data_IF_229048214059
#
_entry.id   IF_229048214059
#
_cell.length_a   1.000
_cell.length_b   1.000
_cell.length_c   1.000
_cell.angle_alpha   90.00
_cell.angle_beta   90.00
_cell.angle_gamma   90.00
#
_symmetry.space_group_name_H-M   'P 1'
#
loop_
_entity.id
_entity.type
_entity.pdbx_description
1 polymer ?
#
# COMPACT_ATOMS: atom_id res chain seq x y z
N UNK A 1 -3.35 -14.94 17.15
CA UNK A 1 -3.26 -14.16 15.76
C UNK A 1 -5.13 -14.03 15.50
N UNK A 2 -5.08 -12.89 14.86
CA UNK A 2 -6.38 -12.43 13.80
C UNK A 2 -6.47 -12.42 13.21
N UNK A 3 -6.50 -13.26 12.32
CA UNK A 3 -6.01 -13.23 10.50
C UNK A 3 -8.09 -12.37 10.06
N UNK A 4 -7.59 -11.32 9.45
CA UNK A 4 -9.14 -11.10 8.79
C UNK A 4 -9.00 -11.82 7.54
N UNK A 5 -8.08 -12.99 7.13
CA UNK A 5 -8.40 -13.24 5.78
C UNK A 5 -8.79 -12.17 4.09
N UNK A 6 -8.18 -10.97 4.88
CA UNK A 6 -8.43 -10.34 3.88
C UNK A 6 -10.18 -9.41 3.91
N UNK A 7 -11.16 -9.96 4.56
CA UNK A 7 -12.24 -9.73 5.28
C UNK A 7 -12.25 -8.02 5.74
N UNK A 8 -13.21 -7.29 5.51
CA UNK A 8 -13.87 -6.15 6.03
C UNK A 8 -14.87 -6.20 7.14
N UNK A 9 -14.71 -5.60 8.02
CA UNK A 9 -15.50 -5.14 9.17
C UNK A 9 -15.90 -3.79 8.98
N UNK A 10 -17.36 -3.83 8.36
CA UNK A 10 -17.68 -2.08 7.77
C UNK A 10 -19.40 -1.52 9.23
N UNK A 11 -19.32 -0.50 9.36
CA UNK A 11 -20.09 0.29 10.12
C UNK A 11 -20.02 -0.32 11.30
N UNK A 12 -19.01 -0.02 11.65
CA UNK A 12 -18.99 -0.32 13.33
C UNK A 12 -19.62 1.04 14.17
N UNK A 13 -20.05 1.02 14.94
CA UNK A 13 -20.06 2.12 15.98
C UNK A 13 -20.10 1.60 17.40
N UNK A 14 -18.94 2.78 18.38
CA UNK A 14 -18.56 2.91 19.49
C UNK A 14 -19.05 4.36 20.09
N UNK A 15 -20.07 4.26 20.72
CA UNK A 15 -20.68 5.42 21.79
C UNK A 15 -20.45 5.34 22.98
N UNK A 16 -19.35 5.99 23.53
CA UNK A 16 -19.14 6.45 24.92
C UNK A 16 -19.48 7.80 25.48
N UNK A 17 -20.22 8.83 24.53
CA UNK A 17 -20.48 10.03 24.88
C UNK A 17 -21.38 10.52 26.14
N UNK A 18 -20.72 11.14 26.96
CA UNK A 18 -21.08 11.12 28.30
C UNK A 18 -20.57 10.63 29.31
N UNK A 19 -19.68 9.96 28.73
CA UNK A 19 -18.89 8.19 29.84
C UNK A 19 -17.59 9.04 29.86
N UNK A 20 -16.54 8.54 30.58
CA UNK A 20 -14.96 8.60 30.37
C UNK A 20 -14.46 7.47 30.42
N UNK A 21 -14.99 6.70 29.12
CA UNK A 21 -14.16 5.25 28.54
C UNK A 21 -13.25 5.60 28.20
N UNK A 22 -12.13 4.67 28.64
CA UNK A 22 -10.68 4.32 28.14
C UNK A 22 -10.63 3.08 26.66
N UNK A 23 -9.52 2.93 25.86
CA UNK A 23 -9.56 1.57 25.29
C UNK A 23 -10.48 1.39 24.28
N UNK A 24 -10.68 2.45 23.12
CA UNK A 24 -11.57 2.47 22.57
C UNK A 24 -11.08 1.71 21.09
N UNK A 25 -12.14 0.94 20.02
CA UNK A 25 -11.65 0.52 19.42
C UNK A 25 -11.99 -0.88 19.00
N UNK A 26 -12.34 -1.50 17.81
CA UNK A 26 -12.09 -3.45 17.81
C UNK A 26 -11.79 -3.77 18.77
N UNK A 27 -10.45 -3.76 19.04
CA UNK A 27 -9.82 -4.52 19.92
C UNK A 27 -9.55 -3.47 21.13
N UNK A 28 -9.67 -3.25 22.30
CA UNK A 28 -9.90 -1.85 23.28
C UNK A 28 -8.13 -2.42 24.19
N UNK A 29 -7.64 -3.75 23.95
CA UNK A 29 -6.13 -3.84 24.30
C UNK A 29 -5.65 -4.78 23.92
N UNK A 30 -4.41 -4.93 23.27
CA UNK A 30 -3.67 -6.19 22.88
C UNK A 30 -1.95 -6.63 23.32
N UNK A 31 -1.83 -7.51 23.97
CA UNK A 31 -0.84 -7.80 24.05
C UNK A 31 0.21 -9.09 23.60
N UNK A 32 1.09 -9.02 22.80
CA UNK A 32 1.85 -9.68 21.90
C UNK A 32 0.65 -10.34 20.76
N UNK A 33 0.51 -9.88 20.33
CA UNK A 33 -0.90 -10.30 19.07
C UNK A 33 -0.57 -10.12 18.01
N UNK A 34 -0.85 -10.75 17.02
CA UNK A 34 -1.06 -10.75 15.49
C UNK A 34 -2.42 -10.48 15.31
N UNK A 35 -1.88 -9.06 14.48
CA UNK A 35 -3.79 -8.31 13.39
C UNK A 35 -3.05 -8.60 12.24
N UNK A 36 -3.79 -8.79 11.44
CA UNK A 36 -3.52 -9.16 9.86
C UNK A 36 -4.66 -9.30 8.60
N UNK A 37 -4.26 -8.65 7.13
CA UNK A 37 -5.32 -8.50 6.85
C UNK A 37 -6.66 -8.65 6.94
N UNK A 38 -6.71 -7.09 7.51
CA UNK A 38 -8.36 -6.82 7.84
C UNK A 38 -8.63 -5.12 7.54
N UNK A 39 -9.39 -4.98 7.31
CA UNK A 39 -10.40 -3.82 6.73
C UNK A 39 -11.34 -3.43 7.79
N UNK A 40 -11.17 -2.29 8.20
CA UNK A 40 -12.34 -1.60 9.08
C UNK A 40 -12.87 -0.97 8.29
N UNK A 41 -14.30 -0.57 7.78
CA UNK A 41 -14.80 0.76 6.83
C UNK A 41 -15.87 0.78 7.85
N UNK A 42 -15.94 2.40 7.64
CA UNK A 42 -16.61 3.26 8.01
C UNK A 42 -16.77 2.98 9.30
N UNK A 43 -16.16 3.31 10.27
CA UNK A 43 -15.91 3.29 12.04
C UNK A 43 -16.29 4.74 12.52
N UNK A 44 -17.49 4.98 13.51
CA UNK A 44 -18.02 6.14 13.71
C UNK A 44 -17.17 5.41 15.35
N UNK A 45 -16.06 6.55 15.96
CA UNK A 45 -16.01 6.31 17.34
C UNK A 45 -16.12 7.67 17.74
N UNK A 46 -17.58 7.89 19.22
CA UNK A 46 -17.63 9.01 19.60
C UNK A 46 -17.44 8.83 21.01
N UNK A 47 -16.04 9.12 21.56
CA UNK A 47 -15.81 9.04 23.20
C UNK A 47 -15.87 10.57 24.02
N UNK A 48 -16.53 10.34 25.33
CA UNK A 48 -16.99 10.99 25.85
C UNK A 48 -15.44 11.91 26.30
N UNK A 49 -15.94 12.57 27.67
CA UNK A 49 -14.74 13.15 27.59
C UNK A 49 -13.33 12.20 29.16
N UNK A 50 -12.06 12.83 29.12
CA UNK A 50 -11.07 11.83 29.79
C UNK A 50 -11.00 10.10 28.42
N UNK A 51 -10.95 10.50 27.79
CA UNK A 51 -10.46 9.31 27.10
C UNK A 51 -9.70 8.94 26.76
N UNK A 52 -8.85 7.68 27.12
CA UNK A 52 -7.35 7.49 26.99
C UNK A 52 -7.49 6.49 25.73
N UNK A 53 -5.93 6.26 24.80
CA UNK A 53 -6.25 5.22 24.08
C UNK A 53 -6.96 4.73 23.53
N UNK A 54 -7.70 5.66 22.08
CA UNK A 54 -8.30 6.02 21.28
C UNK A 54 -8.01 4.86 19.90
N UNK A 55 -8.23 4.18 19.71
CA UNK A 55 -7.83 3.31 18.01
C UNK A 55 -9.17 3.04 16.82
N UNK A 56 -9.01 3.10 15.79
CA UNK A 56 -9.94 2.65 14.83
C UNK A 56 -9.56 1.05 15.04
N UNK A 57 -8.71 0.69 14.79
CA UNK A 57 -8.69 -0.77 15.35
C UNK A 57 -8.30 -1.25 16.62
N UNK A 58 -7.28 -0.62 17.22
CA UNK A 58 -6.44 -0.94 18.38
C UNK A 58 -6.29 0.14 19.75
N UNK A 59 -7.21 -0.02 20.39
CA UNK A 59 -7.33 1.45 22.03
C UNK A 59 -5.42 1.44 22.20
N UNK A 60 -4.93 0.22 23.12
CA UNK A 60 -3.64 0.29 23.11
C UNK A 60 -3.02 -1.18 22.84
N UNK A 61 -1.88 -1.67 22.05
CA UNK A 61 -0.78 -2.38 21.36
C UNK A 61 0.27 -2.47 22.77
N UNK A 62 0.56 -3.69 22.79
CA UNK A 62 1.99 -3.65 23.95
C UNK A 62 2.55 -4.90 22.96
N UNK A 63 3.50 -5.04 22.57
CA UNK A 63 4.28 -5.72 21.51
C UNK A 63 3.52 -6.12 20.20
N UNK A 64 3.99 -7.33 19.87
CA UNK A 64 2.95 -7.66 18.51
C UNK A 64 3.12 -7.44 17.50
N UNK A 65 2.37 -7.29 16.50
CA UNK A 65 2.15 -7.25 15.09
C UNK A 65 0.86 -6.11 14.57
N UNK A 66 0.75 -5.45 13.74
CA UNK A 66 -0.63 -4.70 12.83
C UNK A 66 0.26 -5.16 11.36
N UNK A 67 -0.35 -5.82 10.76
CA UNK A 67 -0.07 -6.12 9.32
C UNK A 67 -1.29 -5.83 8.06
N UNK A 68 -0.90 -5.16 6.94
CA UNK A 68 -1.90 -5.82 6.21
C UNK A 68 -3.31 -5.11 6.42
N UNK A 69 -3.24 -3.87 7.74
CA UNK A 69 -4.70 -3.68 8.43
C UNK A 69 -4.47 -2.23 7.66
N UNK A 70 -6.15 -2.05 7.35
CA UNK A 70 -6.59 -0.58 6.92
C UNK A 70 -7.76 -0.17 8.25
N UNK A 71 -8.09 1.18 8.47
CA UNK A 71 -9.21 1.81 9.02
C UNK A 71 -9.77 3.26 8.28
N UNK A 72 -10.92 3.00 8.03
CA UNK A 72 -11.84 4.06 7.74
C UNK A 72 -12.73 4.31 8.35
N UNK A 73 -13.46 6.02 8.41
CA UNK A 73 -14.42 6.20 9.31
C UNK A 73 -13.63 7.71 10.30
N UNK A 74 -14.31 7.87 11.20
CA UNK A 74 -14.21 8.81 12.31
C UNK A 74 -14.02 8.68 13.83
N UNK A 75 -13.56 9.83 14.30
CA UNK A 75 -12.91 9.47 15.78
C UNK A 75 -13.65 10.95 16.06
N UNK A 76 -14.62 10.98 17.06
CA UNK A 76 -14.43 12.67 18.02
C UNK A 76 -14.28 12.29 19.30
N UNK A 77 -13.63 13.20 19.84
CA UNK A 77 -13.09 12.93 21.46
C UNK A 77 -13.66 14.17 22.41
N UNK A 78 -14.26 13.71 23.49
CA UNK A 78 -14.07 14.99 24.41
C UNK A 78 -12.98 15.55 24.81
N UNK A 79 -13.34 16.29 26.18
CA UNK A 79 -11.93 17.21 26.27
C UNK A 79 -11.06 16.02 27.11
N UNK A 80 -9.79 16.82 27.23
CA UNK A 80 -8.67 15.98 28.31
C UNK A 80 -8.86 14.31 27.65
N UNK A 81 -9.17 14.32 26.43
CA UNK A 81 -8.80 12.75 25.72
C UNK A 81 -7.46 12.68 25.20
N UNK A 82 -6.75 11.92 25.22
CA UNK A 82 -5.68 11.63 24.56
C UNK A 82 -5.29 10.16 24.29
N UNK A 83 -3.92 10.22 23.28
CA UNK A 83 -3.48 9.40 22.38
C UNK A 83 -4.43 8.51 21.28
N UNK A 84 -4.83 9.40 20.48
CA UNK A 84 -6.04 9.37 19.15
C UNK A 84 -4.81 8.99 18.51
N UNK A 85 -5.44 7.57 17.62
CA UNK A 85 -4.93 7.21 16.32
C UNK A 85 -6.04 6.58 15.02
N UNK A 86 -6.04 6.14 14.09
CA UNK A 86 -6.69 5.88 13.09
C UNK A 86 -6.42 4.41 13.23
N UNK A 87 -5.52 3.77 13.66
CA UNK A 87 -5.39 2.46 13.56
C UNK A 87 -4.84 2.03 15.09
N UNK A 88 -4.36 2.50 15.84
CA UNK A 88 -3.86 2.59 17.25
C UNK A 88 -4.08 3.98 18.37
N UNK A 89 -4.49 3.92 18.95
CA UNK A 89 -4.40 5.31 20.24
C UNK A 89 -3.14 4.95 20.93
N UNK A 90 -2.67 3.93 21.24
CA UNK A 90 -1.21 3.71 22.08
C UNK A 90 -0.23 2.25 21.64
N UNK A 91 1.10 2.34 20.35
CA UNK A 91 1.83 1.47 20.37
C UNK A 91 2.80 1.16 21.96
N UNK A 92 3.12 0.34 22.06
CA UNK A 92 4.31 -0.16 23.07
C UNK A 92 4.98 -0.90 22.76
N UNK A 93 5.89 -0.99 21.69
CA UNK A 93 6.54 -2.36 21.11
C UNK A 93 6.17 -2.72 19.82
N UNK A 94 6.97 -3.23 19.33
CA UNK A 94 6.39 -4.36 18.09
C UNK A 94 6.22 -3.44 16.89
N UNK A 95 5.62 -4.07 15.72
CA UNK A 95 5.47 -2.93 14.83
C UNK A 95 3.58 -3.03 14.38
N UNK A 96 4.18 -1.83 13.44
CA UNK A 96 2.31 -1.25 12.32
C UNK A 96 2.96 -1.16 10.71
N UNK A 97 2.63 -2.63 9.88
CA UNK A 97 3.38 -2.82 8.51
C UNK A 97 2.26 -2.55 7.43
N UNK A 98 2.68 -1.95 6.67
CA UNK A 98 2.19 -2.30 5.15
C UNK A 98 0.72 -1.94 5.43
N UNK A 99 0.31 -0.67 6.33
CA UNK A 99 -1.07 -0.65 6.67
C UNK A 99 -1.68 1.04 6.41
N UNK A 100 -2.79 1.46 6.97
CA UNK A 100 -3.21 2.87 6.13
C UNK A 100 -4.35 2.99 6.84
N UNK A 101 -4.31 4.64 6.98
CA UNK A 101 -5.63 5.04 7.65
C UNK A 101 -6.25 6.17 6.55
N UNK A 102 -7.84 5.96 6.36
CA UNK A 102 -8.68 7.19 5.91
C UNK A 102 -9.58 7.68 7.16
N UNK A 103 -9.11 8.88 7.67
CA UNK A 103 -10.17 9.01 8.62
C UNK A 103 -10.48 10.75 8.66
N UNK A 104 -11.30 11.14 9.27
CA UNK A 104 -11.69 11.97 10.70
C UNK A 104 -11.36 12.57 11.51
N UNK A 105 -10.32 13.07 12.25
CA UNK A 105 -10.31 13.14 13.74
C UNK A 105 -10.38 14.33 14.38
N UNK A 106 -11.31 14.42 15.32
CA UNK A 106 -12.09 15.61 15.58
C UNK A 106 -11.92 15.66 17.19
N UNK A 107 -10.99 16.72 18.05
CA UNK A 107 -10.50 16.87 19.33
C UNK A 107 -11.09 17.84 19.97
N UNK A 108 -11.87 17.62 21.12
CA UNK A 108 -11.74 19.07 21.84
C UNK A 108 -11.13 19.71 22.56
N UNK A 109 -11.01 20.38 23.30
CA UNK A 109 -9.94 21.36 24.38
C UNK A 109 -9.39 20.13 25.13
N UNK A 110 -8.20 20.70 25.08
CA UNK A 110 -7.24 20.46 26.45
C UNK A 110 -6.89 19.01 26.03
N UNK A 111 -6.92 18.23 24.88
CA UNK A 111 -6.82 16.80 24.39
C UNK A 111 -5.14 17.11 24.26
N UNK A 112 -4.54 15.71 24.28
CA UNK A 112 -2.91 15.76 24.46
C UNK A 112 -2.23 15.37 22.90
N UNK A 113 -2.60 13.53 22.47
CA UNK A 113 -1.91 13.84 21.04
C UNK A 113 -2.57 13.13 20.50
N UNK A 114 -2.55 13.43 18.94
CA UNK A 114 -3.08 12.75 17.79
C UNK A 114 -2.50 12.27 16.55
N UNK A 115 -2.64 11.26 15.88
CA UNK A 115 -1.85 10.75 15.05
C UNK A 115 -2.82 10.31 14.25
N UNK A 116 -2.51 10.44 12.78
CA UNK A 116 -3.20 9.65 12.10
C UNK A 116 -3.41 8.06 11.70
N UNK A 117 -2.32 7.89 12.10
CA UNK A 117 -1.88 6.04 12.47
C UNK A 117 -1.94 5.60 13.69
N UNK A 118 -1.46 6.54 14.30
CA UNK A 118 -1.03 6.28 15.78
C UNK A 118 -0.79 7.59 16.70
N UNK A 119 -1.46 7.49 18.03
CA UNK A 119 -2.13 8.33 18.80
C UNK A 119 -0.78 8.84 19.73
N UNK A 120 0.25 7.53 19.90
CA UNK A 120 1.38 7.96 20.66
C UNK A 120 2.38 6.52 20.45
N UNK A 121 3.57 6.66 19.62
CA UNK A 121 4.67 5.22 19.65
C UNK A 121 4.95 5.69 20.66
N UNK A 122 5.34 4.59 21.69
CA UNK A 122 6.15 4.93 22.78
C UNK A 122 7.14 3.82 23.41
N UNK A 123 7.28 3.11 21.92
CA UNK A 123 8.55 2.68 21.41
C UNK A 123 8.05 1.61 20.13
N UNK A 124 8.65 0.55 19.40
CA UNK A 124 8.41 0.15 18.25
C UNK A 124 8.63 0.72 16.61
N UNK A 125 8.09 0.29 15.71
CA UNK A 125 7.93 0.37 14.59
C UNK A 125 6.39 1.24 14.20
N UNK A 126 6.46 1.78 13.00
CA UNK A 126 5.59 1.76 11.98
C UNK A 126 6.14 2.22 10.82
N UNK A 127 6.18 1.54 9.80
CA UNK A 127 6.80 0.89 8.42
C UNK A 127 6.05 0.88 7.72
N UNK A 128 6.08 1.44 6.08
CA UNK A 128 5.49 1.43 5.10
C UNK A 128 3.76 1.94 4.81
N UNK A 129 3.70 2.82 5.57
CA UNK A 129 2.69 2.95 5.96
C UNK A 129 1.86 4.50 5.82
N UNK A 130 0.74 4.58 5.02
CA UNK A 130 0.40 5.77 5.11
C UNK A 130 -1.31 6.59 5.64
N UNK A 131 -1.05 7.79 5.33
CA UNK A 131 -2.60 8.05 6.30
C UNK A 131 -3.11 9.35 5.35
N UNK A 132 -4.82 9.37 4.88
CA UNK A 132 -5.18 10.17 4.50
C UNK A 132 -5.97 10.97 5.68
N UNK A 133 -5.46 12.29 6.17
CA UNK A 133 -6.46 11.95 7.50
C UNK A 133 -6.68 14.03 7.34
N UNK A 134 -8.06 14.36 7.64
CA UNK A 134 -8.52 15.44 8.42
C UNK A 134 -8.50 15.85 9.60
N UNK A 135 -7.38 16.36 10.24
CA UNK A 135 -7.06 16.47 11.84
C UNK A 135 -7.75 18.23 12.24
N UNK A 136 -8.54 17.89 12.97
CA UNK A 136 -9.14 18.84 13.43
C UNK A 136 -9.39 19.40 15.16
N UNK A 137 -8.32 19.70 15.51
CA UNK A 137 -7.97 20.23 16.44
C UNK A 137 -8.50 21.38 17.15
N UNK A 138 -9.24 21.07 18.22
CA UNK A 138 -9.39 22.66 19.04
C UNK A 138 -8.30 22.61 19.90
N UNK A 139 -8.48 24.15 20.52
CA UNK A 139 -7.58 24.78 21.35
C UNK A 139 -6.72 24.26 22.41
N UNK A 140 -5.39 23.89 22.70
CA UNK A 140 -4.64 22.85 23.60
C UNK A 140 -4.57 21.54 23.42
N UNK A 141 -4.93 21.28 22.15
CA UNK A 141 -4.21 20.59 21.58
C UNK A 141 -2.78 19.96 21.31
N UNK A 142 -2.27 19.22 22.18
CA UNK A 142 -0.46 19.74 21.93
C UNK A 142 0.41 19.26 20.94
N UNK A 143 0.11 17.78 20.64
CA UNK A 143 0.73 16.79 19.67
C UNK A 143 -0.07 16.47 18.89
N UNK A 144 0.04 17.06 17.28
CA UNK A 144 -0.85 16.72 16.37
C UNK A 144 0.34 16.37 15.13
N UNK A 145 0.13 15.12 14.71
CA UNK A 145 0.35 14.85 13.55
C UNK A 145 -0.12 13.61 12.52
N UNK A 146 0.53 14.01 11.39
CA UNK A 146 -0.31 12.87 10.31
C UNK A 146 0.15 11.26 10.25
N UNK A 147 1.12 10.91 10.71
CA UNK A 147 1.46 9.80 11.08
C UNK A 147 1.24 9.80 12.69
N UNK A 148 2.14 9.93 13.56
CA UNK A 148 1.69 9.95 14.92
C UNK A 148 1.93 11.76 15.64
N UNK A 149 0.86 11.50 16.69
CA UNK A 149 0.97 12.61 17.77
C UNK A 149 2.40 12.75 18.55
N UNK A 150 2.49 11.59 18.89
CA UNK A 150 4.52 11.50 19.64
C UNK A 150 5.03 10.47 19.22
N UNK A 151 6.01 10.50 18.76
CA UNK A 151 6.79 9.56 18.44
C UNK A 151 8.12 8.81 19.50
N UNK A 152 8.54 8.36 19.88
CA UNK A 152 9.56 7.54 20.57
C UNK A 152 10.36 6.63 20.17
N UNK A 153 9.44 5.75 18.57
CA UNK A 153 9.99 4.54 18.02
C UNK A 153 10.35 4.73 16.91
N UNK A 154 10.25 4.20 15.59
CA UNK A 154 10.72 3.98 14.65
C UNK A 154 9.57 4.40 13.55
N UNK A 155 9.62 5.59 12.56
CA UNK A 155 8.81 5.39 11.83
C UNK A 155 9.86 5.30 9.98
N UNK A 156 9.24 4.69 9.24
CA UNK A 156 9.95 4.50 8.18
C UNK A 156 9.13 4.22 6.78
N UNK A 157 9.50 4.61 5.62
CA UNK A 157 8.84 4.59 4.87
C UNK A 157 7.43 4.83 4.66
N UNK A 158 6.62 5.91 5.34
CA UNK A 158 5.60 6.30 5.58
C UNK A 158 5.40 7.59 4.84
N UNK A 159 4.19 7.80 4.25
CA UNK A 159 3.56 9.41 3.79
C UNK A 159 2.21 9.92 4.16
N UNK A 160 1.65 10.60 4.13
CA UNK A 160 0.77 11.51 4.32
C UNK A 160 0.10 12.66 3.95
N UNK A 161 -1.06 12.49 4.20
CA UNK A 161 -2.00 13.56 2.77
C UNK A 161 -3.26 14.13 4.43
N UNK A 162 -2.50 15.21 5.05
CA UNK A 162 -3.01 15.43 5.94
C UNK A 162 -3.78 16.75 6.33
N UNK A 163 -5.13 17.17 5.93
CA UNK A 163 -5.14 18.02 6.40
C UNK A 163 -5.70 18.88 7.46
N UNK A 164 -4.39 19.64 8.15
CA UNK A 164 -4.99 20.06 9.61
C UNK A 164 -5.50 21.59 9.31
N UNK A 165 -6.48 21.48 10.22
CA UNK A 165 -7.27 23.06 10.17
C UNK A 165 -8.02 22.98 11.61
N UNK A 166 -7.15 24.16 12.73
CA UNK A 166 -7.59 24.57 13.78
C UNK A 166 -6.80 25.65 14.24
N UNK A 167 -6.80 25.80 15.29
CA UNK A 167 -6.10 27.03 16.14
C UNK A 167 -5.16 26.94 16.68
N UNK A 168 -4.03 26.71 16.36
CA UNK A 168 -2.73 26.39 16.98
C UNK A 168 -2.24 26.87 18.27
N UNK A 169 -1.85 25.72 19.15
CA UNK A 169 -1.39 26.38 20.17
C UNK A 169 0.19 26.23 20.68
N UNK A 170 0.70 24.58 19.78
CA UNK A 170 1.48 23.84 20.25
C UNK A 170 2.11 22.94 19.06
N UNK A 171 3.34 22.90 18.70
CA UNK A 171 3.84 21.83 18.23
C UNK A 171 3.11 20.63 17.41
N UNK A 172 2.43 20.96 16.01
CA UNK A 172 2.78 20.46 15.11
C UNK A 172 3.34 20.24 13.82
N UNK A 173 3.40 19.08 13.27
CA UNK A 173 3.90 18.37 12.44
C UNK A 173 2.96 17.33 11.30
N UNK A 174 3.48 17.77 9.91
CA UNK A 174 2.92 16.73 9.23
C UNK A 174 2.52 15.18 9.52
N UNK A 175 4.42 14.73 9.67
CA UNK A 175 4.22 13.01 9.88
C UNK A 175 4.35 13.00 11.61
N UNK A 176 5.14 14.34 12.43
CA UNK A 176 4.90 14.13 13.44
C UNK A 176 4.55 15.02 14.86
N UNK A 177 3.56 15.16 15.77
CA UNK A 177 3.81 16.18 16.16
C UNK A 177 4.91 16.33 17.28
N UNK A 178 5.24 15.46 17.85
CA UNK A 178 6.49 15.52 18.78
C UNK A 178 7.33 14.30 18.41
N UNK A 179 8.47 14.17 17.81
CA UNK A 179 9.25 13.54 17.90
C UNK A 179 10.10 13.31 19.15
N UNK A 180 10.02 12.92 19.94
CA UNK A 180 10.25 12.99 21.67
C UNK A 180 11.55 11.36 22.37
N UNK A 181 12.02 11.83 23.27
CA UNK A 181 13.04 11.30 23.78
C UNK A 181 13.03 10.94 25.62
N UNK A 182 12.90 9.43 25.32
CA UNK A 182 12.02 9.14 26.60
C UNK A 182 13.63 8.56 27.60
N UNK A 183 14.42 7.68 26.63
CA UNK A 183 16.15 7.17 27.17
C UNK A 183 16.85 7.04 25.60
N UNK A 184 18.27 6.77 25.78
CA UNK A 184 18.62 6.43 24.53
C UNK A 184 18.39 7.69 23.38
N UNK A 185 18.69 7.26 22.18
CA UNK A 185 18.73 8.45 21.33
C UNK A 185 17.53 9.65 20.23
N UNK A 186 16.87 8.68 21.02
CA UNK A 186 15.20 9.02 20.64
C UNK A 186 14.60 8.51 19.10
N UNK A 187 13.52 9.13 18.87
CA UNK A 187 12.52 8.57 17.64
C UNK A 187 13.53 8.66 16.45
N UNK A 188 13.11 7.85 15.74
CA UNK A 188 14.40 8.02 14.35
C UNK A 188 13.18 7.98 13.18
N UNK A 189 12.97 8.92 12.23
CA UNK A 189 12.36 8.98 11.09
C UNK A 189 13.07 9.19 10.03
N UNK A 190 12.57 8.38 8.97
CA UNK A 190 13.14 8.47 7.52
C UNK A 190 12.59 7.74 6.15
N UNK A 191 12.64 8.48 5.44
CA UNK A 191 11.99 8.20 3.57
C UNK A 191 10.82 8.41 4.45
N UNK A 192 10.04 9.72 4.49
CA UNK A 192 8.89 9.97 5.21
C UNK A 192 8.59 11.33 4.26
N UNK A 193 7.10 11.47 3.78
CA UNK A 193 7.14 12.31 2.91
C UNK A 193 5.55 12.95 3.18
N UNK A 194 5.17 14.28 3.30
CA UNK A 194 3.89 14.67 2.90
C UNK A 194 3.57 15.47 2.06
N UNK A 195 2.37 16.19 1.71
CA UNK A 195 2.02 16.52 0.77
C UNK A 195 1.56 18.02 1.33
N UNK A 196 2.31 18.97 0.74
CA UNK A 196 2.99 20.69 1.47
C UNK A 196 1.55 21.24 0.17
N UNK A 197 0.80 21.00 -0.32
CA UNK A 197 -0.45 21.52 -0.91
C UNK A 197 -1.61 20.82 -0.02
N UNK A 198 -1.45 20.47 0.36
CA UNK A 198 -2.86 20.16 1.52
C UNK A 198 -2.42 20.31 2.86
N UNK A 199 -1.38 19.90 3.13
CA UNK A 199 -0.71 20.61 4.89
C UNK A 199 -0.03 21.78 4.52
N UNK A 200 0.03 23.23 4.18
CA UNK A 200 0.40 24.43 3.53
C UNK A 200 0.87 24.76 4.64
N UNK A 201 2.67 25.16 5.08
CA UNK A 201 3.11 25.42 5.83
C UNK A 201 3.82 24.32 7.46
N UNK A 202 3.25 23.84 6.98
CA UNK A 202 3.95 22.24 7.70
C UNK A 202 5.15 22.07 7.40
N UNK A 203 5.96 22.00 8.97
CA UNK A 203 7.02 20.99 8.70
C UNK A 203 6.89 19.72 8.90
N UNK A 204 7.43 18.48 8.81
CA UNK A 204 7.52 17.18 8.89
C UNK A 204 7.57 16.70 10.44
N UNK A 205 8.24 17.84 11.67
CA UNK A 205 7.89 17.73 12.70
C UNK A 205 7.29 18.85 13.50
N UNK A 206 6.24 19.33 14.14
CA UNK A 206 6.15 19.69 15.17
C UNK A 206 7.42 20.32 16.30
N UNK A 207 7.40 19.38 16.98
CA UNK A 207 8.90 19.53 18.18
C UNK A 207 9.52 18.59 17.61
N UNK A 208 10.87 18.47 17.89
CA UNK A 208 12.26 17.67 18.11
C UNK A 208 12.76 17.65 19.20
N UNK A 209 13.09 17.00 20.04
CA UNK A 209 13.88 16.64 21.38
C UNK A 209 15.40 14.88 20.60
N UNK A 210 14.52 14.58 19.92
CA UNK A 210 15.65 12.78 19.36
C UNK A 210 16.73 14.11 19.06
N UNK A 211 18.02 13.04 18.81
CA UNK A 211 19.26 13.34 19.10
C UNK A 211 19.38 12.49 17.39
N UNK A 212 18.99 11.82 17.05
CA UNK A 212 19.17 10.72 15.68
C UNK A 212 18.81 11.43 14.83
N UNK A 213 19.48 11.64 13.53
CA UNK A 213 20.02 11.80 12.06
C UNK A 213 18.35 11.61 11.89
N UNK A 214 17.76 12.73 11.07
CA UNK A 214 16.46 12.44 10.39
C UNK A 214 16.74 12.34 8.97
N UNK A 215 16.47 11.39 8.41
CA UNK A 215 17.10 11.43 6.66
C UNK A 215 15.75 11.30 5.94
N UNK A 216 15.76 12.10 4.78
CA UNK A 216 14.80 12.17 3.71
C UNK A 216 13.27 12.27 4.35
N UNK A 217 13.05 13.45 5.38
CA UNK A 217 12.07 13.62 5.69
C UNK A 217 11.58 14.92 5.04
N UNK A 218 10.51 15.16 3.84
CA UNK A 218 10.66 16.17 2.97
C UNK A 218 9.05 16.25 2.71
N UNK A 219 8.69 17.67 2.49
CA UNK A 219 7.42 18.30 1.84
C UNK A 219 7.69 17.93 0.88
N UNK A 220 6.69 17.17 -0.30
CA UNK A 220 6.49 17.35 -1.42
C UNK A 220 4.95 18.17 -1.93
N UNK A 221 5.11 19.07 -2.97
CA UNK A 221 4.05 19.03 -3.92
C UNK A 221 2.70 18.42 -4.39
N UNK A 222 2.25 18.33 -4.50
CA UNK A 222 0.67 17.40 -4.86
C UNK A 222 1.28 16.21 -6.46
N UNK A 223 1.87 17.15 -6.89
CA UNK A 223 2.20 16.47 -8.40
C UNK A 223 3.83 15.61 -8.33
N UNK A 224 4.82 16.19 -6.85
CA UNK A 224 5.49 15.22 -6.96
C UNK A 224 5.46 13.98 -5.65
N UNK A 225 4.46 14.01 -5.18
CA UNK A 225 3.72 13.45 -4.51
C UNK A 225 3.34 12.00 -5.46
N UNK A 226 3.03 12.41 -6.40
CA UNK A 226 2.43 11.36 -7.46
C UNK A 226 4.13 10.89 -8.33
N UNK A 227 4.99 11.53 -8.02
CA UNK A 227 5.88 10.62 -9.05
C UNK A 227 6.65 9.45 -8.30
N UNK A 228 6.50 8.80 -9.15
CA UNK A 228 7.67 7.12 -8.29
C UNK A 228 8.94 7.38 -7.80
N UNK A 229 9.91 8.22 -8.98
CA UNK A 229 11.06 8.68 -8.44
C UNK A 229 11.28 9.56 -7.45
N UNK A 230 10.19 10.01 -6.50
CA UNK A 230 10.40 10.52 -5.41
C UNK A 230 10.52 9.84 -4.85
N UNK A 231 10.03 8.43 -4.40
CA UNK A 231 10.48 7.27 -3.75
C UNK A 231 11.21 5.65 -4.00
N UNK A 232 11.81 5.79 -5.01
CA UNK A 232 12.61 4.74 -5.65
C UNK A 232 14.12 5.33 -5.21
N UNK A 233 14.41 6.82 -5.03
CA UNK A 233 15.59 7.12 -4.96
C UNK A 233 15.84 7.40 -3.71
N UNK A 234 14.75 7.23 -2.98
CA UNK A 234 15.16 6.47 -1.23
C UNK A 234 15.17 5.59 -0.74
N UNK A 235 15.07 4.67 -1.68
CA UNK A 235 14.69 2.90 -1.31
C UNK A 235 13.26 2.57 -1.23
N UNK A 236 12.11 2.98 -1.69
CA UNK A 236 10.99 2.77 -1.17
C UNK A 236 11.22 1.35 -2.91
N UNK A 237 10.33 0.37 -2.19
CA UNK A 237 10.25 -0.75 -3.64
C UNK A 237 9.06 -0.81 -3.58
N UNK A 238 8.83 -1.05 -5.26
CA UNK A 238 7.38 -0.43 -5.93
C UNK A 238 7.78 -2.37 -6.89
N UNK A 239 6.32 -2.32 -7.16
CA UNK A 239 5.84 -3.59 -7.85
C UNK A 239 6.76 -2.99 -9.40
N UNK A 240 7.54 -3.85 -10.41
CA UNK A 240 8.82 -4.53 -11.14
C UNK A 240 9.60 -3.30 -11.10
N UNK A 241 9.80 -3.07 -9.90
CA UNK A 241 11.54 -2.05 -9.85
C UNK A 241 12.21 -2.91 -9.26
N UNK A 242 13.49 -3.21 -9.98
CA UNK A 242 14.64 -3.78 -9.36
C UNK A 242 15.46 -3.38 -8.91
N UNK A 243 15.68 -2.23 -8.57
CA UNK A 243 16.91 -1.56 -8.02
C UNK A 243 16.75 -1.48 -6.62
N UNK A 244 16.02 -1.53 -5.72
CA UNK A 244 16.02 -1.35 -4.02
C UNK A 244 15.03 -2.34 -3.96
N UNK A 245 14.83 -3.36 -4.25
CA UNK A 245 14.20 -4.63 -3.93
C UNK A 245 13.37 -5.59 -5.19
N UNK A 246 12.94 -6.69 -4.48
CA UNK A 246 11.73 -7.38 -4.95
C UNK A 246 10.59 -7.74 -3.98
N UNK A 247 10.81 -6.98 -3.26
CA UNK A 247 9.46 -7.43 -2.04
C UNK A 247 7.94 -6.59 -2.45
N UNK A 248 8.08 -5.62 -3.41
CA UNK A 248 6.58 -5.63 -4.09
C UNK A 248 6.10 -4.50 -3.53
N UNK A 249 6.17 -3.54 -2.31
CA UNK A 249 5.54 -3.24 -1.04
C UNK A 249 4.47 -1.95 -1.98
N UNK A 250 4.87 -1.29 -2.86
CA UNK A 250 4.15 0.00 -2.82
C UNK A 250 4.17 -0.29 -4.57
N UNK A 251 2.64 0.35 -4.98
CA UNK A 251 2.52 0.68 -6.20
C UNK A 251 1.98 2.03 -6.26
N UNK A 252 2.51 2.63 -7.62
CA UNK A 252 2.12 3.89 -8.19
C UNK A 252 1.78 4.24 -9.78
N UNK A 253 0.27 4.66 -10.09
CA UNK A 253 0.40 4.84 -11.95
C UNK A 253 1.24 6.42 -11.70
N UNK A 254 2.10 6.53 -12.30
CA UNK A 254 3.36 7.41 -12.27
C UNK A 254 2.41 9.04 -12.68
N UNK A 255 2.82 9.69 -11.82
CA UNK A 255 2.22 11.30 -11.97
C UNK A 255 0.65 11.30 -12.09
N UNK A 256 -0.41 10.29 -11.59
CA UNK A 256 -1.64 10.31 -11.33
C UNK A 256 -2.52 10.21 -9.87
N UNK A 257 -1.30 9.71 -9.33
CA UNK A 257 -2.01 9.42 -7.78
C UNK A 257 -0.48 9.11 -7.05
N UNK A 258 -1.34 9.02 -5.48
CA UNK A 258 -0.17 8.44 -4.54
C UNK A 258 -0.27 7.03 -4.77
N UNK A 259 1.28 7.01 -3.84
CA UNK A 259 1.67 5.62 -3.95
C UNK A 259 0.65 5.05 -3.31
N UNK A 260 0.18 3.82 -3.42
CA UNK A 260 -0.74 2.63 -2.83
C UNK A 260 0.56 1.50 -2.62
N UNK A 261 -0.42 0.54 -1.47
CA UNK A 261 0.57 -0.78 -0.73
C UNK A 261 -0.22 -1.85 -1.88
N UNK A 262 0.92 -2.45 -2.59
CA UNK A 262 0.30 -3.65 -3.26
C UNK A 262 -0.65 -4.38 -3.29
N UNK A 263 -0.31 -4.97 -2.14
CA UNK A 263 -1.96 -5.69 -1.73
C UNK A 263 -3.43 -5.14 -1.77
N UNK A 264 -3.41 -3.81 -1.94
CA UNK A 264 -4.85 -2.87 -1.81
C UNK A 264 -4.72 -3.15 -3.62
N UNK A 265 -4.45 -3.57 -4.52
CA UNK A 265 -4.59 -2.90 -5.46
C UNK A 265 -4.89 -4.76 -5.76
N UNK A 266 -6.19 -5.05 -6.69
CA UNK A 266 -6.03 -6.50 -7.34
C UNK A 266 -5.66 -6.50 -8.38
N UNK A 267 -4.65 -7.09 -7.96
CA UNK A 267 -3.48 -7.38 -9.41
C UNK A 267 -4.14 -7.63 -10.73
N UNK A 268 -5.47 -8.77 -10.69
CA UNK A 268 -5.70 -9.12 -11.62
C UNK A 268 -6.96 -8.71 -12.29
N UNK A 269 -6.74 -8.04 -13.43
CA UNK A 269 -7.54 -7.47 -14.33
C UNK A 269 -7.17 -5.78 -14.27
N UNK A 270 -6.22 -4.91 -13.77
CA UNK A 270 -5.85 -3.78 -13.40
C UNK A 270 -4.68 -3.65 -14.37
N UNK A 271 -4.92 -3.21 -15.37
CA UNK A 271 -3.65 -3.93 -16.44
C UNK A 271 -2.76 -2.64 -17.13
N UNK A 272 -3.91 -1.41 -16.63
CA UNK A 272 -3.48 0.25 -17.28
C UNK A 272 -3.63 1.31 -16.10
N UNK A 273 -2.79 1.92 -15.85
CA UNK A 273 -3.74 3.34 -15.26
C UNK A 273 -4.70 3.73 -15.90
N UNK A 274 -5.50 4.75 -14.76
CA UNK A 274 -5.17 4.84 -13.11
C UNK A 274 -5.54 3.39 -12.69
N UNK A 275 -5.10 3.30 -11.07
CA UNK A 275 -5.37 2.04 -10.63
C UNK A 275 -6.68 1.66 -10.24
N UNK A 276 -7.10 0.14 -10.88
CA UNK A 276 -8.20 -0.12 -10.24
C UNK A 276 -9.14 -0.60 -11.42
N UNK A 277 -9.39 -1.55 -11.34
CA UNK A 277 -10.15 -2.51 -12.82
C UNK A 277 -11.28 -1.83 -13.40
N UNK A 278 -11.20 -0.45 -14.39
CA UNK A 278 -11.99 0.39 -14.90
C UNK A 278 -12.08 0.55 -16.59
N UNK A 279 -12.59 1.20 -17.41
CA UNK A 279 -13.13 1.27 -18.49
C UNK A 279 -11.46 1.07 -19.53
N UNK A 280 -10.48 1.57 -18.86
CA UNK A 280 -9.07 1.28 -19.48
C UNK A 280 -8.61 -0.04 -19.49
N UNK A 281 -8.87 -0.80 -18.66
CA UNK A 281 -8.80 -1.75 -18.81
C UNK A 281 -9.54 -3.16 -19.47
N UNK A 282 -10.25 -3.00 -19.27
CA UNK A 282 -11.75 -3.35 -20.60
C UNK A 282 -11.06 -3.39 -22.00
N UNK A 283 -10.36 -2.28 -22.04
CA UNK A 283 -9.95 -1.75 -23.12
C UNK A 283 -8.81 -2.67 -24.34
N UNK A 284 -8.26 -3.29 -23.31
CA UNK A 284 -7.18 -3.75 -23.05
C UNK A 284 -7.25 -5.25 -23.13
N UNK A 285 -8.27 -5.75 -22.07
CA UNK A 285 -8.84 -6.77 -22.50
C UNK A 285 -9.87 -6.94 -23.68
N UNK A 286 -10.32 -6.32 -24.59
CA UNK A 286 -11.12 -6.43 -25.80
C UNK A 286 -9.71 -6.54 -26.51
N UNK A 287 -8.74 -5.66 -26.62
CA UNK A 287 -7.54 -5.05 -27.94
C UNK A 287 -7.30 -6.69 -27.49
N UNK A 288 -6.93 -7.65 -26.13
CA UNK A 288 -6.51 -9.02 -26.84
C UNK A 288 -7.30 -10.17 -27.09
N UNK A 289 -8.84 -10.08 -27.24
CA UNK A 289 -9.69 -10.75 -27.07
C UNK A 289 -9.62 -12.05 -28.27
N UNK A 290 -9.23 -13.30 -27.40
CA UNK A 290 -9.66 -14.24 -28.60
C UNK A 290 -7.64 -14.94 -29.04
N UNK A 291 -6.97 -13.70 -28.55
CA UNK A 291 -5.59 -13.70 -28.76
C UNK A 291 -4.90 -15.28 -27.81
N UNK A 292 -4.23 -16.23 -28.40
CA UNK A 292 -3.28 -16.91 -27.70
C UNK A 292 -2.18 -16.97 -27.12
N UNK A 293 -1.92 -17.38 -25.74
CA UNK A 293 -0.17 -17.07 -25.70
C UNK A 293 0.39 -17.97 -26.40
N UNK A 294 1.47 -17.57 -27.20
CA UNK A 294 2.32 -18.10 -28.29
C UNK A 294 3.37 -18.28 -27.28
N UNK A 295 3.98 -19.48 -27.80
CA UNK A 295 5.16 -20.12 -27.21
C UNK A 295 6.53 -19.45 -27.68
N UNK A 296 6.65 -18.58 -29.11
CA UNK A 296 7.66 -17.98 -29.32
C UNK A 296 7.75 -16.44 -29.28
N UNK A 297 6.87 -16.26 -28.19
CA UNK A 297 6.94 -14.73 -27.91
C UNK A 297 8.11 -15.05 -26.69
N UNK A 298 9.29 -14.88 -26.88
CA UNK A 298 10.69 -15.01 -25.62
C UNK A 298 10.94 -13.98 -25.35
N UNK A 299 10.88 -13.02 -25.77
CA UNK A 299 12.21 -11.59 -25.46
C UNK A 299 10.90 -10.71 -25.43
N UNK A 300 11.30 -9.51 -24.90
CA UNK A 300 12.72 -9.96 -23.54
C UNK A 300 11.85 -10.98 -22.60
N UNK A 301 12.65 -11.13 -21.53
CA UNK A 301 12.01 -12.37 -20.88
C UNK A 301 10.71 -12.51 -19.89
N UNK A 302 9.87 -12.91 -20.72
CA UNK A 302 8.66 -13.26 -20.43
C UNK A 302 7.63 -12.44 -21.52
N UNK A 303 7.90 -12.37 -22.71
CA UNK A 303 7.14 -12.14 -23.96
C UNK A 303 7.11 -10.39 -23.92
N UNK A 304 7.05 -9.17 -24.86
CA UNK A 304 6.22 -7.96 -25.12
C UNK A 304 5.20 -8.14 -26.15
N UNK A 305 4.40 -9.33 -26.24
CA UNK A 305 3.03 -9.70 -26.77
C UNK A 305 3.02 -10.01 -28.35
N UNK A 306 4.16 -9.75 -28.61
CA UNK A 306 4.29 -9.90 -30.20
C UNK A 306 5.76 -10.84 -30.80
N UNK A 307 5.82 -11.73 -31.70
CA UNK A 307 6.31 -12.29 -31.99
C UNK A 307 7.40 -12.01 -33.42
N UNK A 308 8.74 -11.27 -33.20
CA UNK A 308 9.34 -10.51 -34.18
C UNK A 308 10.85 -10.94 -33.85
N UNK A 309 11.81 -9.61 -34.28
CA UNK A 309 12.69 -9.92 -34.37
C UNK A 309 13.77 -10.29 -33.74
N UNK A 310 13.02 -9.49 -32.18
CA UNK A 310 13.26 -9.41 -30.57
C UNK A 310 13.75 -11.24 -30.53
N UNK A 311 12.48 -12.01 -30.67
CA UNK A 311 12.14 -13.24 -30.35
C UNK A 311 13.10 -14.25 -31.10
N UNK A 312 13.54 -13.94 -32.54
CA UNK A 312 14.33 -14.46 -33.61
C UNK A 312 15.96 -14.29 -32.80
N UNK A 313 15.78 -13.34 -32.39
CA UNK A 313 17.38 -13.18 -32.15
C UNK A 313 17.78 -14.11 -30.86
N UNK A 314 17.60 -14.30 -29.86
CA UNK A 314 17.11 -14.97 -28.99
C UNK A 314 17.11 -16.36 -29.43
N UNK A 315 16.06 -16.90 -30.26
CA UNK A 315 15.83 -18.11 -30.68
C UNK A 315 17.52 -18.12 -31.27
N UNK A 316 17.49 -17.58 -32.10
CA UNK A 316 18.79 -18.00 -33.22
C UNK A 316 20.03 -17.60 -32.37
N UNK A 317 19.96 -17.31 -31.13
CA UNK A 317 21.47 -17.93 -30.59
C UNK A 317 21.11 -19.02 -29.95
N UNK A 318 20.20 -19.99 -29.70
CA UNK A 318 20.03 -20.73 -28.52
C UNK A 318 19.76 -21.77 -30.27
N UNK A 319 19.87 -21.64 -31.50
CA UNK A 319 19.78 -22.32 -32.66
C UNK A 319 20.90 -23.76 -32.31
N UNK A 320 20.02 -25.09 -32.59
CA UNK A 320 20.97 -26.30 -32.87
C UNK A 320 21.76 -26.33 -31.25
N UNK A 321 21.29 -25.84 -30.20
CA UNK A 321 22.04 -25.88 -28.82
C UNK A 321 21.16 -26.97 -27.90
N UNK A 322 21.99 -27.46 -27.77
CA UNK A 322 20.91 -28.51 -26.28
C UNK A 322 21.13 -28.51 -25.20
N UNK A 323 20.67 -29.09 -24.09
CA UNK A 323 20.83 -29.21 -22.54
C UNK A 323 21.99 -30.12 -21.79
N UNK A 324 22.86 -30.50 -22.63
CA UNK A 324 23.87 -31.32 -22.16
C UNK A 324 25.28 -31.02 -22.75
N UNK A 325 26.12 -31.51 -21.53
CA UNK A 325 26.24 -30.34 -20.49
C UNK A 325 26.80 -29.43 -21.11
N UNK A 326 25.65 -28.33 -21.19
CA UNK A 326 26.43 -26.58 -21.34
C UNK A 326 26.71 -26.16 -22.70
N UNK A 327 25.95 -26.67 -23.89
CA UNK A 327 26.11 -25.81 -24.87
C UNK A 327 25.94 -24.48 -24.68
N UNK A 328 26.99 -23.38 -24.96
CA UNK A 328 27.22 -22.01 -24.51
C UNK A 328 26.49 -20.74 -24.22
N UNK A 329 24.88 -21.45 -25.37
CA UNK A 329 23.95 -21.06 -26.24
C UNK A 329 22.41 -21.19 -25.64
N UNK A 330 22.71 -22.50 -24.59
CA UNK A 330 21.38 -23.31 -24.43
C UNK A 330 20.26 -22.09 -23.86
N UNK A 331 19.19 -22.36 -24.06
CA UNK A 331 18.11 -21.35 -23.56
C UNK A 331 16.61 -22.46 -23.51
N UNK A 332 15.80 -22.40 -22.13
CA UNK A 332 15.20 -23.27 -22.47
C UNK A 332 13.66 -23.10 -23.04
N UNK A 333 13.67 -21.61 -23.41
CA UNK A 333 12.84 -21.12 -23.71
C UNK A 333 12.60 -20.85 -25.05
N UNK A 334 14.01 -21.50 -25.41
CA UNK A 334 13.52 -21.52 -27.53
C UNK A 334 13.05 -23.30 -27.88
N UNK A 335 12.82 -24.26 -27.00
CA UNK A 335 12.86 -25.35 -27.00
C UNK A 335 11.42 -25.71 -26.80
N UNK A 336 10.50 -25.21 -27.79
CA UNK A 336 8.85 -25.14 -28.36
C UNK A 336 8.84 -26.22 -28.33
N UNK A 337 8.81 -26.69 -29.51
CA UNK A 337 8.63 -28.55 -29.79
C UNK A 337 9.46 -29.15 -29.67
N UNK A 338 8.24 -30.95 -29.19
CA UNK A 338 6.81 -30.57 -29.22
C UNK A 338 6.39 -29.88 -27.76
N UNK A 339 5.11 -29.94 -27.45
CA UNK A 339 5.10 -28.81 -26.58
C UNK A 339 5.87 -29.65 -24.96
N UNK A 340 6.44 -28.73 -24.32
CA UNK A 340 7.23 -29.37 -23.10
C UNK A 340 8.90 -29.51 -23.69
N UNK A 341 8.99 -29.14 -24.67
CA UNK A 341 10.73 -29.51 -25.30
C UNK A 341 11.35 -30.87 -25.48
N UNK A 342 12.16 -31.24 -26.46
CA UNK A 342 12.56 -32.62 -26.34
C UNK A 342 14.19 -32.01 -25.77
N UNK A 343 14.49 -30.95 -25.67
CA UNK A 343 16.34 -30.66 -24.87
C UNK A 343 16.80 -30.08 -25.92
N UNK A 344 16.39 -30.32 -27.32
CA UNK A 344 17.62 -29.57 -28.65
C UNK A 344 16.48 -28.84 -29.07
N UNK A 345 16.97 -27.49 -29.48
CA UNK A 345 16.36 -26.10 -30.39
C UNK A 345 16.67 -26.41 -31.85
N UNK A 346 16.06 -26.75 -32.51
CA UNK A 346 15.81 -27.90 -34.01
C UNK A 346 15.29 -26.89 -34.71
N UNK A 347 14.84 -28.02 -36.16
CA UNK A 347 13.78 -27.47 -37.34
C UNK A 347 12.35 -27.72 -36.54
N UNK A 348 12.22 -28.29 -35.82
CA UNK A 348 10.33 -28.50 -35.07
C UNK A 348 10.21 -27.02 -34.58
N UNK A 349 11.43 -26.42 -33.42
CA UNK A 349 11.65 -25.52 -32.73
C UNK A 349 10.91 -24.13 -34.03
N UNK A 350 11.67 -24.02 -35.11
CA UNK A 350 11.84 -23.48 -35.84
C UNK A 350 10.36 -23.42 -36.37
N UNK A 351 9.31 -24.70 -36.70
CA UNK A 351 8.38 -24.94 -37.21
C UNK A 351 7.49 -23.87 -36.46
N UNK A 352 7.67 -24.29 -35.33
CA UNK A 352 6.52 -23.33 -34.48
C UNK A 352 6.34 -22.27 -34.42
N UNK A 353 8.29 -21.11 -34.40
CA UNK A 353 8.53 -20.18 -34.64
C UNK A 353 8.00 -19.69 -35.65
N UNK A 354 8.24 -19.72 -36.43
CA UNK A 354 7.34 -19.43 -37.88
C UNK A 354 6.47 -19.26 -38.24
N UNK A 355 5.81 -20.46 -37.70
CA UNK A 355 3.82 -20.64 -37.47
C UNK A 355 3.27 -19.63 -36.90
N UNK A 356 4.24 -18.43 -35.75
CA UNK A 356 3.70 -17.33 -34.94
C UNK A 356 4.28 -16.17 -35.05
N UNK A 357 5.33 -16.32 -35.99
CA UNK A 357 5.96 -15.36 -36.46
C UNK A 357 4.53 -14.05 -37.17
N UNK A 358 4.74 -12.71 -36.57
CA UNK A 358 4.19 -11.65 -36.49
C UNK A 358 2.52 -11.49 -35.98
N UNK A 359 2.28 -12.52 -35.42
CA UNK A 359 1.26 -12.80 -34.07
C UNK A 359 1.16 -11.93 -32.96
N UNK A 360 0.28 -11.42 -32.76
CA UNK A 360 0.31 -10.98 -31.48
C UNK A 360 0.04 -12.18 -29.95
N UNK A 361 0.40 -11.97 -29.22
CA UNK A 361 0.55 -12.86 -27.85
C UNK A 361 -0.71 -12.23 -27.12
N UNK A 362 -1.65 -13.45 -26.45
CA UNK A 362 -1.83 -13.09 -25.21
C UNK A 362 -1.08 -12.77 -24.59
N UNK A 363 -1.50 -11.43 -23.77
CA UNK A 363 -0.40 -10.90 -22.69
C UNK A 363 -0.91 -11.02 -21.34
N UNK A 364 -1.17 -9.94 -20.66
CA UNK A 364 -1.28 -9.40 -19.84
C UNK A 364 -2.77 -9.82 -19.17
N UNK A 365 -3.76 -9.80 -20.26
CA UNK A 365 -5.13 -10.20 -20.19
C UNK A 365 -5.84 -11.45 -19.89
N UNK A 366 -5.03 -12.35 -19.85
CA UNK A 366 -5.05 -14.01 -19.32
C UNK A 366 -4.81 -14.19 -18.50
N UNK A 367 -5.82 -13.79 -17.68
CA UNK A 367 -5.79 -13.83 -16.37
C UNK A 367 -7.07 -15.38 -15.45
N UNK A 368 -7.41 -15.80 -16.54
CA UNK A 368 -8.52 -16.74 -15.64
C UNK A 368 -8.23 -18.19 -16.37
N UNK A 369 -8.04 -19.63 -16.22
CA UNK A 369 -8.27 -19.30 -14.66
C UNK A 369 -6.88 -19.10 -13.66
N UNK A 370 -7.00 -18.48 -12.14
CA UNK A 370 -5.81 -18.22 -11.63
C UNK A 370 -5.34 -19.09 -11.08
N UNK A 371 -3.20 -19.17 -11.26
CA UNK A 371 -3.11 -17.85 -11.02
C UNK A 371 -2.28 -17.46 -12.28
N UNK A 372 -2.33 -17.94 -13.17
CA UNK A 372 -1.48 -17.82 -14.43
C UNK A 372 -2.37 -17.61 -15.88
N UNK A 373 -3.62 -17.86 -15.96
CA UNK A 373 -4.87 -18.39 -17.54
C UNK A 373 -4.14 -19.09 -17.58
N UNK A 374 -5.11 -19.55 -18.90
CA UNK A 374 -5.48 -20.82 -19.46
C UNK A 374 -4.66 -20.80 -21.03
N UNK A 375 -3.82 -19.36 -21.34
CA UNK A 375 -3.37 -19.16 -22.39
C UNK A 375 -4.17 -18.63 -23.45
N UNK A 376 -5.57 -17.89 -22.68
CA UNK A 376 -6.60 -17.71 -24.33
C UNK A 376 -7.80 -16.94 -23.36
N UNK A 377 -7.53 -15.33 -24.01
CA UNK A 377 -8.13 -14.44 -23.30
C UNK A 377 -9.23 -14.48 -23.59
N UNK A 378 -10.57 -14.67 -23.11
CA UNK A 378 -11.74 -15.29 -23.16
C UNK A 378 -12.75 -14.71 -22.49
N UNK A 379 -14.41 -15.40 -22.22
CA UNK A 379 -15.28 -15.25 -21.25
C UNK A 379 -14.55 -15.66 -19.83
N UNK A 380 -14.25 -16.45 -19.35
CA UNK A 380 -13.08 -16.48 -17.92
C UNK A 380 -12.87 -15.41 -17.66
N UNK A 381 -11.72 -14.90 -18.30
CA UNK A 381 -10.81 -13.51 -18.29
C UNK A 381 -11.75 -12.48 -18.14
N UNK A 382 -13.32 -12.12 -18.97
CA UNK A 382 -14.28 -11.07 -18.92
C UNK A 382 -14.70 -11.51 -17.55
N UNK A 383 -15.30 -12.36 -17.04
CA UNK A 383 -16.45 -12.73 -16.05
C UNK A 383 -15.20 -12.47 -15.07
N UNK A 384 -14.09 -12.73 -14.81
CA UNK A 384 -12.92 -12.40 -13.83
C UNK A 384 -12.64 -10.90 -13.57
N UNK A 385 -12.40 -10.07 -14.60
CA UNK A 385 -12.28 -8.76 -15.16
C UNK A 385 -13.75 -7.81 -14.35
N UNK A 386 -14.95 -8.62 -14.70
CA UNK A 386 -15.90 -7.93 -14.30
C UNK A 386 -15.98 -8.21 -12.41
N UNK A 387 -15.66 -9.11 -11.83
CA UNK A 387 -15.71 -9.13 -10.83
C UNK A 387 -14.70 -8.15 -9.68
N UNK A 388 -13.72 -7.93 -10.11
CA UNK A 388 -12.67 -7.04 -10.27
C UNK A 388 -13.16 -5.68 -10.31
N UNK A 389 -14.11 -5.35 -11.61
CA UNK A 389 -14.14 -3.92 -11.62
C UNK A 389 -15.29 -3.56 -10.88
N UNK A 390 -16.78 -4.81 -10.22
CA UNK A 390 -17.90 -4.56 -9.54
C UNK A 390 -17.03 -4.15 -7.72
N UNK A 391 -15.92 -4.69 -7.40
CA UNK A 391 -14.91 -4.88 -6.09
C UNK A 391 -14.47 -3.44 -5.72
N UNK A 392 -13.80 -2.74 -6.92
CA UNK A 392 -13.48 -1.43 -6.96
C UNK A 392 -14.31 -0.46 -6.54
N UNK A 393 -15.60 -0.65 -7.52
CA UNK A 393 -16.78 0.51 -7.44
C UNK A 393 -17.60 0.46 -6.05
N UNK A 394 -17.24 -0.85 -5.05
CA UNK A 394 -17.94 -0.94 -3.87
C UNK A 394 -17.67 -0.12 -3.14
N UNK A 395 -15.82 0.72 -3.28
CA UNK A 395 -15.89 1.73 -2.45
C UNK A 395 -16.24 2.77 -2.67
N UNK A 396 -16.64 3.29 -4.01
CA UNK A 396 -17.35 4.54 -4.60
C UNK A 396 -18.84 4.74 -4.45
N UNK A 397 -19.96 3.53 -4.05
CA UNK A 397 -20.71 3.63 -3.92
C UNK A 397 -21.57 3.64 -2.74
N UNK A 398 -20.40 4.03 -1.66
CA UNK A 398 -21.12 4.34 -0.22
C UNK A 398 -21.17 6.12 -0.07
N UNK A 399 -20.91 6.72 -1.38
CA UNK A 399 -21.11 8.12 -1.40
C UNK A 399 -22.40 8.27 -2.34
N UNK A 400 -22.87 8.00 -2.74
CA UNK A 400 -24.30 7.63 -3.09
C UNK A 400 -25.23 6.76 -3.01
N UNK A 401 -25.90 6.86 -2.03
CA UNK A 401 -27.50 6.75 -1.39
C UNK A 401 -27.88 7.39 -0.26
#
# INVERSE_FOLDING_TARGET
VFDGDWHIISNLSIDTQGQSISYLGLFGYITNAKIENLGIEDISILGGENCNYVGGLVGKKNGGAIANCYSTGSIQCGRYSNKLGGLAGRQSGGSIEKSYTIFTIQTETDCSSAGGIVGYLSFGSVVNCYSKVSLQPKTNTNWVGGIAGISWGVIENCYTVCDLSGSSFFSWGAIVGQNAKSTGAGGRIYNCFWDTVVSPGLNGFGTNYSTTPIVNLQGLPTDQMQQIAAYVDVGWDFIDETVNGANDIWEICDGTNYPKLAWQIPLLGDFVCPDGVEINDLAVLVEQWLLEKLSADISPDGGDGFVDFADWAVFANAWQSTSEPQSANWNPKCDIAPAGGDGIVDMDDLTVFVSQWLQFSAYCADIAPEPDGDGLVNMLDFAMLAEYWLEGNSVSLAGKL
#
